data_IF_670378582241
#
_entry.id   IF_670378582241
#
_cell.length_a   1.000
_cell.length_b   1.000
_cell.length_c   1.000
_cell.angle_alpha   90.00
_cell.angle_beta   90.00
_cell.angle_gamma   90.00
#
_symmetry.space_group_name_H-M   'P 1'
#
loop_
_entity.id
_entity.type
_entity.pdbx_description
1 polymer ?
#
# COMPACT_ATOMS: atom_id res chain seq x y z
N UNK A 1 17.80 16.10 21.73
CA UNK A 1 16.19 15.68 22.39
C UNK A 1 16.41 14.24 23.01
N UNK A 2 15.78 14.45 24.00
CA UNK A 2 15.53 12.88 24.24
C UNK A 2 14.51 12.09 24.12
N UNK A 3 14.17 11.74 23.26
CA UNK A 3 12.77 11.79 22.79
C UNK A 3 11.38 11.48 23.11
N UNK A 4 10.29 11.36 22.65
CA UNK A 4 9.13 11.66 22.94
C UNK A 4 8.61 10.15 23.50
N UNK A 5 8.24 10.08 24.56
CA UNK A 5 7.70 8.56 25.12
C UNK A 5 6.47 8.20 25.23
N UNK A 6 5.92 7.43 23.84
CA UNK A 6 4.90 6.92 23.58
C UNK A 6 4.74 5.70 24.05
N UNK A 7 2.99 6.11 24.29
CA UNK A 7 2.29 4.94 25.65
C UNK A 7 0.89 4.93 24.95
N UNK A 8 0.09 3.44 25.39
CA UNK A 8 -0.96 3.48 25.21
C UNK A 8 -1.82 4.56 26.13
N UNK A 9 -2.86 5.24 25.53
CA UNK A 9 -3.78 5.52 26.59
C UNK A 9 -4.38 4.70 27.63
N UNK A 10 -5.55 5.68 28.58
CA UNK A 10 -6.07 4.73 29.64
C UNK A 10 -6.97 3.45 29.15
N UNK A 11 -7.67 3.95 27.99
CA UNK A 11 -8.70 3.19 27.40
C UNK A 11 -8.27 1.98 26.67
N UNK A 12 -7.79 0.79 27.38
CA UNK A 12 -7.17 0.17 26.24
C UNK A 12 -7.85 -1.46 26.99
N UNK A 13 -9.18 -2.20 25.45
CA UNK A 13 -9.88 -2.96 25.43
C UNK A 13 -9.12 -3.73 25.31
N UNK A 14 -8.67 -5.22 26.06
CA UNK A 14 -7.88 -6.39 25.64
C UNK A 14 -8.85 -7.97 26.11
N UNK A 15 -9.25 -8.18 24.84
CA UNK A 15 -10.32 -9.69 24.96
C UNK A 15 -9.47 -10.74 24.30
N UNK A 16 -9.08 -11.80 25.08
CA UNK A 16 -8.66 -12.68 24.01
C UNK A 16 -10.26 -13.42 23.50
N UNK A 17 -9.98 -13.72 22.39
CA UNK A 17 -10.24 -13.91 21.01
C UNK A 17 -10.43 -15.62 21.54
N UNK A 18 -11.52 -16.43 21.78
CA UNK A 18 -11.60 -17.97 21.66
C UNK A 18 -12.58 -18.34 20.48
N UNK A 19 -12.41 -19.10 19.72
CA UNK A 19 -13.09 -19.71 18.81
C UNK A 19 -14.07 -20.60 18.86
N UNK A 20 -14.27 -21.04 20.39
CA UNK A 20 -15.40 -21.69 20.90
C UNK A 20 -17.07 -21.50 20.69
N UNK A 21 -17.13 -20.20 20.68
CA UNK A 21 -18.35 -19.77 20.37
C UNK A 21 -18.73 -18.65 19.58
N UNK A 22 -19.45 -18.07 19.40
CA UNK A 22 -20.19 -16.85 18.52
C UNK A 22 -18.70 -15.77 17.74
N UNK A 23 -17.43 -16.04 18.32
CA UNK A 23 -16.85 -14.85 17.55
C UNK A 23 -15.38 -16.41 17.05
N UNK A 24 -15.69 -16.52 16.01
CA UNK A 24 -15.15 -17.61 14.78
C UNK A 24 -13.54 -17.02 14.52
N UNK A 25 -12.60 -17.71 13.88
CA UNK A 25 -11.45 -17.42 13.89
C UNK A 25 -11.94 -16.70 12.03
N UNK A 26 -12.93 -17.13 11.54
CA UNK A 26 -13.13 -16.05 10.50
C UNK A 26 -13.56 -14.50 10.09
N UNK A 27 -14.76 -14.62 11.52
CA UNK A 27 -15.28 -13.22 11.70
C UNK A 27 -13.79 -12.34 12.42
N UNK A 28 -13.16 -12.74 13.21
CA UNK A 28 -11.61 -12.51 13.15
C UNK A 28 -11.17 -11.70 12.73
N UNK A 29 -10.75 -13.04 11.50
CA UNK A 29 -9.88 -12.81 10.23
C UNK A 29 -10.41 -11.49 9.07
N UNK A 30 -11.68 -11.41 9.46
CA UNK A 30 -12.64 -10.13 8.59
C UNK A 30 -11.99 -8.83 9.02
N UNK A 31 -12.32 -9.40 10.79
CA UNK A 31 -12.07 -7.77 11.55
C UNK A 31 -11.02 -7.19 11.21
N UNK A 32 -10.02 -7.93 11.65
CA UNK A 32 -8.62 -7.77 11.28
C UNK A 32 -8.39 -7.08 9.48
N UNK A 33 -8.81 -7.42 8.88
CA UNK A 33 -8.33 -7.40 7.64
C UNK A 33 -9.30 -6.26 6.83
N UNK A 34 -10.48 -5.91 7.57
CA UNK A 34 -11.38 -4.77 6.97
C UNK A 34 -10.36 -3.54 7.97
N UNK A 35 -9.96 -3.78 9.46
CA UNK A 35 -9.10 -2.74 9.69
C UNK A 35 -7.54 -2.28 9.18
N UNK A 36 -7.06 -3.60 8.32
CA UNK A 36 -5.83 -3.56 7.97
C UNK A 36 -5.95 -2.49 6.01
N UNK A 37 -7.26 -2.89 5.95
CA UNK A 37 -7.44 -2.16 4.37
C UNK A 37 -8.29 -1.16 4.26
N UNK A 38 -8.94 -0.65 5.68
CA UNK A 38 -9.73 0.40 5.76
C UNK A 38 -9.15 1.72 5.89
N UNK A 39 -7.54 2.00 5.52
CA UNK A 39 -6.85 3.22 5.45
C UNK A 39 -6.02 3.25 4.22
N UNK A 40 -6.15 2.14 3.39
CA UNK A 40 -5.27 2.52 2.21
C UNK A 40 -6.09 3.19 0.94
N UNK A 41 -7.03 3.72 1.32
CA UNK A 41 -7.94 4.28 0.16
C UNK A 41 -7.80 5.91 -0.04
N UNK A 42 -7.62 6.79 1.13
CA UNK A 42 -7.96 7.96 0.68
C UNK A 42 -6.87 9.08 0.48
N UNK A 43 -5.61 8.90 0.70
CA UNK A 43 -4.53 9.63 1.39
C UNK A 43 -3.90 10.11 -0.11
N UNK A 44 -4.38 10.23 -1.49
CA UNK A 44 -3.28 10.71 -2.75
C UNK A 44 -2.48 10.35 -3.03
N UNK A 45 -2.33 8.64 -2.82
CA UNK A 45 -1.07 8.25 -3.02
C UNK A 45 0.00 8.24 -4.38
N UNK A 46 1.22 8.63 -3.95
CA UNK A 46 2.19 8.51 -4.88
C UNK A 46 3.20 7.23 -4.55
N UNK A 47 3.12 6.37 -5.61
CA UNK A 47 3.84 4.97 -5.04
C UNK A 47 5.59 5.09 -5.74
N UNK A 48 5.75 6.04 -6.11
CA UNK A 48 7.45 6.50 -5.68
C UNK A 48 7.76 7.10 -4.61
N UNK A 49 9.08 6.76 -4.19
CA UNK A 49 9.79 7.42 -3.25
C UNK A 49 9.97 9.01 -4.05
N UNK A 50 9.81 10.65 -2.69
CA UNK A 50 9.88 11.52 -3.22
C UNK A 50 11.61 11.61 -3.18
N UNK A 51 12.02 12.56 -4.00
CA UNK A 51 13.61 13.25 -4.08
C UNK A 51 13.77 14.21 -3.78
N UNK A 52 14.44 15.62 -3.76
CA UNK A 52 14.51 16.34 -3.72
C UNK A 52 13.96 17.37 -5.08
N UNK A 53 14.03 16.78 -6.23
CA UNK A 53 13.62 17.42 -7.58
C UNK A 53 12.12 17.26 -7.73
N UNK A 54 11.29 16.71 -6.79
CA UNK A 54 9.72 16.44 -7.17
C UNK A 54 9.25 16.58 -5.51
N UNK A 55 9.79 16.96 -4.58
CA UNK A 55 8.83 16.82 -3.00
C UNK A 55 8.16 18.13 -3.85
N UNK A 56 8.47 19.58 -3.97
CA UNK A 56 7.70 20.37 -3.97
C UNK A 56 6.43 20.32 -4.38
N UNK A 57 6.34 19.17 -5.51
CA UNK A 57 4.54 19.37 -5.93
C UNK A 57 4.00 18.52 -5.01
N UNK A 58 4.07 18.06 -3.73
CA UNK A 58 3.57 16.50 -2.69
C UNK A 58 3.99 17.30 -1.56
N UNK A 59 4.46 18.02 -0.70
CA UNK A 59 4.48 19.11 0.11
C UNK A 59 4.49 20.56 0.31
N UNK A 60 3.37 20.65 1.25
CA UNK A 60 2.54 21.88 1.27
C UNK A 60 2.21 22.39 2.84
N UNK A 61 3.25 23.41 3.61
CA UNK A 61 2.81 23.64 5.11
C UNK A 61 1.94 23.38 5.56
N UNK A 62 1.22 24.23 4.22
CA UNK A 62 -0.23 24.95 4.33
C UNK A 62 -1.41 24.28 3.34
N UNK A 63 -0.89 23.32 2.32
CA UNK A 63 -1.62 22.49 1.87
C UNK A 63 -2.89 21.78 2.78
N UNK A 64 -3.16 20.44 1.71
CA UNK A 64 -4.26 19.19 2.26
C UNK A 64 -3.42 18.78 3.54
N UNK A 65 -4.53 18.27 4.22
CA UNK A 65 -3.93 17.17 5.40
C UNK A 65 -2.77 16.18 4.90
N UNK A 66 -2.91 15.56 4.16
CA UNK A 66 -1.16 14.48 3.67
C UNK A 66 -0.27 15.78 2.92
N UNK A 67 -0.29 16.70 2.43
CA UNK A 67 0.51 17.61 2.07
C UNK A 67 1.72 17.78 3.10
N UNK A 68 0.78 18.43 4.01
CA UNK A 68 1.21 18.69 5.34
C UNK A 68 1.99 17.94 5.91
N UNK A 69 1.74 16.43 6.11
CA UNK A 69 2.22 15.30 6.50
C UNK A 69 3.82 14.83 5.85
N UNK A 70 3.52 15.19 4.50
CA UNK A 70 4.89 14.69 3.39
C UNK A 70 6.18 15.88 3.84
N UNK A 71 5.55 17.31 4.22
CA UNK A 71 6.47 18.08 4.35
C UNK A 71 7.06 18.22 5.82
N UNK A 72 6.03 17.71 6.46
CA UNK A 72 6.44 17.20 8.31
C UNK A 72 7.68 16.50 8.00
N UNK A 73 7.16 15.13 7.50
CA UNK A 73 7.85 14.03 6.86
C UNK A 73 9.32 14.69 6.62
N UNK A 74 9.34 15.23 5.44
CA UNK A 74 10.92 15.73 5.56
C UNK A 74 11.42 16.60 5.63
N UNK A 75 10.90 17.24 6.52
CA UNK A 75 11.71 18.47 7.33
C UNK A 75 12.36 18.24 8.28
N UNK A 76 11.61 17.24 9.01
CA UNK A 76 12.16 16.28 10.56
C UNK A 76 13.54 15.06 10.05
N UNK A 77 12.94 14.52 8.47
CA UNK A 77 14.09 13.48 7.99
C UNK A 77 15.55 14.05 7.95
N UNK A 78 15.71 15.66 7.71
CA UNK A 78 16.58 16.43 7.58
C UNK A 78 17.49 15.37 9.00
N UNK A 79 16.74 15.11 9.90
CA UNK A 79 17.74 15.13 11.04
C UNK A 79 18.61 13.84 10.90
N UNK A 80 19.71 13.34 11.61
CA UNK A 80 20.30 12.23 11.66
C UNK A 80 19.57 10.77 11.77
N UNK A 81 18.90 11.67 13.14
CA UNK A 81 18.13 10.11 13.53
C UNK A 81 16.74 9.79 12.79
N UNK A 82 16.34 10.71 12.61
CA UNK A 82 14.86 10.77 11.67
C UNK A 82 15.24 10.35 10.29
N UNK A 83 16.14 10.32 9.02
CA UNK A 83 15.88 9.93 7.87
C UNK A 83 15.20 9.27 7.20
N UNK A 84 14.99 7.98 8.09
CA UNK A 84 13.44 7.16 7.77
C UNK A 84 12.24 7.94 7.72
N UNK A 85 11.59 8.94 8.07
CA UNK A 85 10.60 9.79 7.52
C UNK A 85 11.26 10.25 6.69
N UNK A 86 12.08 11.56 6.45
CA UNK A 86 12.09 11.14 4.58
C UNK A 86 12.09 10.44 3.57
N UNK A 87 12.57 8.92 4.05
CA UNK A 87 12.63 8.39 3.19
C UNK A 87 11.42 7.49 3.08
N UNK A 88 10.56 7.05 3.38
CA UNK A 88 9.26 7.19 3.48
C UNK A 88 7.93 8.51 3.67
N UNK A 89 8.41 9.44 3.09
CA UNK A 89 7.60 10.26 3.00
C UNK A 89 6.42 10.45 1.90
N UNK A 90 6.43 10.00 1.12
CA UNK A 90 5.50 9.28 -0.08
C UNK A 90 4.41 7.99 0.86
N UNK A 91 4.56 8.06 1.94
CA UNK A 91 3.61 7.14 2.56
C UNK A 91 3.58 7.57 4.00
N UNK A 92 3.65 8.83 3.95
CA UNK A 92 3.16 9.95 5.77
C UNK A 92 4.59 9.36 6.40
N UNK A 93 5.63 9.04 6.07
CA UNK A 93 7.18 8.72 7.13
C UNK A 93 6.39 7.51 7.93
N UNK A 94 5.23 6.51 7.56
CA UNK A 94 5.64 4.87 8.12
C UNK A 94 5.83 4.37 7.00
N UNK A 95 7.27 3.77 7.13
CA UNK A 95 7.58 2.71 6.80
C UNK A 95 7.59 1.40 6.23
N UNK A 96 6.44 1.15 7.84
CA UNK A 96 6.52 -0.05 8.36
C UNK A 96 5.24 -1.16 7.94
N UNK A 97 5.10 -2.31 8.17
CA UNK A 97 4.14 -3.20 7.96
C UNK A 97 2.53 -2.26 9.08
N UNK A 98 1.71 -2.53 9.23
CA UNK A 98 0.81 -1.72 9.72
C UNK A 98 0.07 -2.96 10.60
N UNK A 99 1.14 -4.46 10.90
CA UNK A 99 0.65 -5.19 11.93
C UNK A 99 2.57 -5.34 12.39
N UNK A 100 2.44 -5.20 13.52
CA UNK A 100 3.41 -5.25 14.95
C UNK A 100 3.83 -6.95 14.47
N UNK A 101 4.83 -7.43 14.51
CA UNK A 101 5.09 -8.78 14.08
C UNK A 101 5.36 -8.96 15.58
N UNK A 102 4.66 -9.82 16.68
CA UNK A 102 5.41 -10.07 17.17
C UNK A 102 6.08 -11.24 17.34
N UNK A 103 7.15 -11.47 17.38
CA UNK A 103 7.81 -13.10 17.30
C UNK A 103 7.44 -14.44 18.12
N UNK A 104 6.70 -14.10 19.31
CA UNK A 104 5.98 -14.73 20.30
C UNK A 104 4.65 -15.57 19.61
N UNK A 105 4.07 -14.52 18.87
CA UNK A 105 2.96 -15.28 17.84
C UNK A 105 2.56 -15.05 16.80
N UNK A 106 3.25 -14.10 15.74
CA UNK A 106 3.73 -14.36 14.57
C UNK A 106 4.28 -14.84 13.45
N UNK A 107 3.72 -16.00 12.97
CA UNK A 107 4.44 -16.39 11.70
C UNK A 107 4.97 -15.38 10.99
N UNK A 108 6.32 -15.89 9.86
CA UNK A 108 6.82 -15.12 9.03
C UNK A 108 5.98 -15.14 8.01
N UNK A 109 6.04 -13.99 6.88
CA UNK A 109 5.21 -13.96 5.63
C UNK A 109 5.72 -14.60 4.57
N UNK A 110 6.51 -15.00 4.72
CA UNK A 110 7.19 -15.98 3.74
C UNK A 110 6.28 -17.30 4.11
N UNK A 111 6.39 -17.60 5.56
CA UNK A 111 5.68 -19.13 5.83
C UNK A 111 4.33 -19.09 5.71
N UNK A 112 3.48 -17.82 5.35
CA UNK A 112 2.37 -17.72 5.21
C UNK A 112 1.70 -17.77 3.56
N UNK A 113 3.17 -17.49 2.93
CA UNK A 113 2.97 -16.82 1.33
C UNK A 113 2.81 -18.34 0.87
N UNK A 114 3.93 -19.32 1.33
CA UNK A 114 4.19 -20.84 1.13
C UNK A 114 3.20 -21.65 0.95
N UNK A 115 2.35 -21.29 2.57
CA UNK A 115 0.96 -22.33 2.80
C UNK A 115 0.11 -21.91 1.82
N UNK A 116 -0.05 -20.47 1.62
CA UNK A 116 -1.30 -20.05 0.20
C UNK A 116 -0.37 -20.76 -0.86
N UNK A 117 1.00 -20.64 -1.32
CA UNK A 117 0.97 -21.58 -2.73
C UNK A 117 0.73 -23.16 -2.81
N UNK A 118 0.60 -23.50 -1.46
CA UNK A 118 0.48 -25.28 -1.22
C UNK A 118 -0.55 -25.46 -1.73
N UNK A 119 -1.64 -24.40 -0.85
CA UNK A 119 -3.20 -24.60 -0.66
C UNK A 119 -3.63 -24.39 -1.80
N UNK A 120 -3.22 -23.49 -2.74
CA UNK A 120 -3.74 -23.35 -4.37
C UNK A 120 -3.18 -24.10 -5.45
N UNK A 121 -2.36 -24.89 -4.91
CA UNK A 121 -1.56 -26.28 -5.54
C UNK A 121 -2.07 -27.57 -5.06
N UNK A 122 -2.94 -27.56 -4.15
CA UNK A 122 -3.77 -29.01 -3.51
C UNK A 122 -5.14 -28.70 -3.73
N UNK A 123 -5.49 -27.18 -3.85
CA UNK A 123 -6.72 -27.45 -4.26
C UNK A 123 -7.33 -27.01 -6.23
N UNK A 124 -6.41 -28.04 -6.32
CA UNK A 124 -6.88 -28.11 -7.95
C UNK A 124 -8.51 -29.12 -8.17
N UNK A 125 -9.58 -28.28 -7.44
CA UNK A 125 -10.78 -29.07 -7.39
C UNK A 125 -11.94 -28.82 -6.33
N UNK A 126 -12.24 -27.36 -6.49
CA UNK A 126 -13.42 -27.23 -5.81
C UNK A 126 -14.45 -26.96 -7.31
N UNK A 127 -14.92 -27.71 -7.26
CA UNK A 127 -16.44 -27.56 -7.96
C UNK A 127 -17.61 -27.04 -6.78
N UNK A 128 -17.66 -25.69 -6.98
CA UNK A 128 -18.57 -24.89 -5.89
C UNK A 128 -20.07 -25.41 -5.83
N UNK A 129 -20.45 -25.98 -4.65
CA UNK A 129 -21.82 -27.34 -4.75
C UNK A 129 -22.51 -25.90 -5.55
N UNK A 130 -23.40 -26.40 -6.09
CA UNK A 130 -24.78 -25.48 -6.80
C UNK A 130 -25.73 -25.44 -6.11
N UNK A 131 -25.53 -23.94 -5.76
CA UNK A 131 -26.48 -22.61 -4.92
C UNK A 131 -27.49 -22.19 -5.65
N UNK A 132 -29.18 -22.83 -6.11
CA UNK A 132 -29.40 -21.79 -6.71
C UNK A 132 -30.14 -20.72 -6.39
N UNK A 133 -29.39 -19.58 -6.82
CA UNK A 133 -29.07 -18.24 -6.10
C UNK A 133 -28.48 -17.26 -7.05
N UNK A 134 -29.00 -16.61 -8.14
CA UNK A 134 -27.90 -15.67 -8.46
C UNK A 134 -26.56 -16.22 -9.59
N UNK A 135 -26.60 -16.40 -10.35
CA UNK A 135 -25.64 -16.64 -11.19
C UNK A 135 -23.97 -15.74 -11.25
N UNK A 136 -23.17 -15.98 -10.24
CA UNK A 136 -21.90 -15.11 -9.77
C UNK A 136 -21.19 -16.07 -11.01
N UNK A 137 -21.02 -15.20 -12.08
CA UNK A 137 -19.64 -16.18 -12.93
C UNK A 137 -18.55 -16.11 -12.54
N UNK A 138 -18.81 -17.40 -11.50
CA UNK A 138 -17.04 -18.05 -11.14
C UNK A 138 -15.81 -17.95 -12.03
N UNK A 139 -15.34 -17.18 -12.86
CA UNK A 139 -13.74 -17.36 -13.88
C UNK A 139 -13.17 -18.11 -13.12
N UNK A 140 -12.95 -19.26 -12.88
CA UNK A 140 -11.62 -20.11 -12.31
C UNK A 140 -10.64 -20.78 -13.05
N UNK A 141 -10.35 -20.30 -14.12
CA UNK A 141 -8.82 -20.32 -14.65
C UNK A 141 -8.96 -18.64 -15.50
N UNK A 142 -7.73 -18.08 -14.93
CA UNK A 142 -7.09 -16.78 -16.12
C UNK A 142 -5.84 -17.60 -17.10
N UNK A 143 -6.04 -18.06 -18.30
CA UNK A 143 -5.07 -18.11 -18.73
C UNK A 143 -4.18 -17.17 -19.24
N UNK A 144 -3.02 -16.55 -19.53
CA UNK A 144 -2.20 -15.51 -20.40
C UNK A 144 -2.29 -14.77 -21.57
N UNK A 145 -3.73 -14.18 -22.01
CA UNK A 145 -4.28 -13.82 -22.62
C UNK A 145 -2.69 -13.23 -23.87
N UNK A 146 -1.68 -12.34 -23.16
CA UNK A 146 -0.80 -11.62 -24.13
C UNK A 146 -0.52 -10.51 -23.36
N UNK A 147 0.19 -9.70 -23.78
CA UNK A 147 0.49 -8.45 -23.45
C UNK A 147 1.12 -7.29 -24.69
N UNK A 148 0.22 -6.31 -24.27
CA UNK A 148 0.61 -5.24 -25.42
C UNK A 148 -0.84 -4.32 -25.86
N UNK A 149 -0.87 -3.69 -26.92
CA UNK A 149 -2.09 -3.24 -27.30
C UNK A 149 -2.83 -3.95 -28.25
N UNK A 150 -4.17 -4.29 -27.94
CA UNK A 150 -5.15 -4.40 -28.56
C UNK A 150 -5.19 -3.86 -30.28
N UNK A 151 -4.98 -2.15 -30.31
CA UNK A 151 -5.09 -1.98 -31.66
C UNK A 151 -3.22 -1.56 -31.75
N UNK A 152 -3.24 -1.17 -33.33
CA UNK A 152 -2.46 0.45 -33.49
C UNK A 152 -2.94 1.58 -33.02
N UNK A 153 -4.01 1.37 -33.03
CA UNK A 153 -4.28 2.88 -31.95
C UNK A 153 -4.40 2.90 -30.59
N UNK A 154 -4.34 2.08 -29.96
CA UNK A 154 -3.83 2.01 -28.32
C UNK A 154 -2.36 1.80 -28.05
N UNK A 155 -2.02 1.46 -29.09
CA UNK A 155 -0.59 1.54 -29.43
C UNK A 155 0.03 2.87 -29.28
N UNK A 156 -0.48 3.78 -30.57
CA UNK A 156 -0.09 5.05 -30.87
C UNK A 156 -0.56 6.09 -29.66
N UNK A 157 -1.53 5.75 -28.67
CA UNK A 157 -1.83 6.99 -27.45
C UNK A 157 -0.83 6.53 -26.38
N UNK A 158 -0.60 5.36 -26.42
CA UNK A 158 0.33 4.84 -25.19
C UNK A 158 1.57 5.54 -25.57
N UNK A 159 2.05 4.86 -26.65
CA UNK A 159 3.60 5.89 -26.73
C UNK A 159 3.62 6.89 -27.09
N UNK A 160 2.47 7.37 -27.39
CA UNK A 160 2.41 9.40 -27.38
C UNK A 160 1.84 9.70 -26.22
N UNK A 161 1.65 9.53 -25.25
CA UNK A 161 1.29 9.41 -23.97
C UNK A 161 2.97 9.25 -23.03
N UNK A 162 3.74 7.99 -23.38
CA UNK A 162 4.64 7.87 -22.71
C UNK A 162 5.92 8.73 -23.24
N UNK A 163 5.76 9.02 -24.39
CA UNK A 163 6.19 10.33 -24.99
C UNK A 163 6.49 11.66 -24.15
N UNK A 164 5.18 12.39 -24.46
CA UNK A 164 4.52 13.41 -23.61
C UNK A 164 4.93 13.28 -22.25
N UNK A 165 5.09 12.02 -21.18
CA UNK A 165 5.86 11.95 -20.04
C UNK A 165 6.90 12.17 -19.89
N UNK A 166 7.90 11.62 -20.98
CA UNK A 166 9.48 12.11 -20.85
C UNK A 166 9.86 13.26 -21.60
N UNK A 167 9.44 14.13 -22.41
CA UNK A 167 9.04 15.71 -22.86
C UNK A 167 8.85 16.55 -21.64
N UNK A 168 7.58 16.25 -20.79
CA UNK A 168 7.35 16.46 -19.65
C UNK A 168 8.53 16.93 -18.31
N UNK A 169 9.49 15.59 -18.72
CA UNK A 169 10.19 15.15 -17.53
C UNK A 169 11.56 16.14 -18.30
N UNK A 170 11.71 15.95 -19.12
CA UNK A 170 13.06 16.82 -19.57
C UNK A 170 13.15 18.11 -19.45
N UNK A 171 11.78 19.01 -19.71
CA UNK A 171 11.24 20.33 -19.83
C UNK A 171 11.35 20.42 -18.25
N UNK A 172 10.54 20.16 -17.50
CA UNK A 172 10.63 20.08 -15.98
C UNK A 172 12.64 20.55 -15.31
N UNK A 173 13.17 19.14 -15.62
CA UNK A 173 15.09 19.56 -15.74
C UNK A 173 15.38 20.49 -16.27
N UNK A 174 15.03 20.65 -17.14
CA UNK A 174 15.70 21.81 -18.23
C UNK A 174 15.56 23.32 -16.88
N UNK A 175 14.15 23.36 -16.53
CA UNK A 175 13.39 24.82 -16.32
C UNK A 175 14.27 24.81 -14.73
N UNK A 176 14.40 23.61 -14.43
CA UNK A 176 15.28 23.23 -12.41
C UNK A 176 16.52 23.81 -13.00
N UNK A 177 17.24 23.75 -14.19
CA UNK A 177 18.50 23.71 -14.23
C UNK A 177 18.56 24.91 -14.72
N UNK A 178 18.35 26.18 -15.19
CA UNK A 178 18.02 27.43 -15.88
C UNK A 178 17.34 28.30 -14.31
N UNK A 179 16.76 27.78 -13.56
CA UNK A 179 16.23 28.36 -12.39
C UNK A 179 17.48 28.48 -10.82
N UNK A 180 18.60 27.36 -11.27
CA UNK A 180 19.45 27.59 -10.24
C UNK A 180 20.78 28.49 -10.91
#
# INVERSE_FOLDING_TARGET
PAGWRIAWGEQVDVRPVSADGEVTDGKVAGYLAKYATKSTEATGHVSRRLDGDVIDLYADEHGTHPERLIDACWALGGHRDWQMLRRWAHMLGFGGHFLTKSRRYSVTFRLLRDARVTWRRTEGGHEYADQPGETTLVVGLLTYAGSGWRTTGDALLANTAAAMARERHDIAREELLIAA
#
